data_IF_469076250544
#
_entry.id   IF_469076250544
#
_cell.length_a   1.000
_cell.length_b   1.000
_cell.length_c   1.000
_cell.angle_alpha   90.00
_cell.angle_beta   90.00
_cell.angle_gamma   90.00
#
_symmetry.space_group_name_H-M   'P 1'
#
loop_
_entity.id
_entity.type
_entity.pdbx_description
1 polymer ?
#
# COMPACT_ATOMS: atom_id res chain seq x y z
N UNK A 1 -9.37 -14.13 2.46
CA UNK A 1 -8.25 -13.57 1.62
C UNK A 1 -8.77 -12.42 0.73
N UNK A 2 -8.46 -10.99 0.69
CA UNK A 2 -8.38 -10.35 -0.25
C UNK A 2 -8.40 -10.61 -1.79
N UNK A 3 -9.32 -10.41 -2.59
CA UNK A 3 -9.41 -10.82 -3.88
C UNK A 3 -8.88 -9.64 -4.61
N UNK A 4 -7.75 -9.32 -4.72
CA UNK A 4 -7.77 -8.11 -5.47
C UNK A 4 -8.03 -7.75 -7.05
N UNK A 5 -8.77 -8.93 -7.77
CA UNK A 5 -8.90 -8.68 -8.84
C UNK A 5 -10.72 -7.77 -8.64
N UNK A 6 -11.25 -7.83 -7.43
CA UNK A 6 -12.36 -7.60 -7.49
C UNK A 6 -12.70 -6.27 -5.93
N UNK A 7 -11.12 -6.21 -5.27
CA UNK A 7 -11.20 -5.21 -4.28
C UNK A 7 -11.09 -3.56 -4.97
N UNK A 8 -11.90 -2.84 -4.29
CA UNK A 8 -11.47 -1.18 -4.83
C UNK A 8 -10.14 -1.18 -4.19
N UNK A 9 -9.32 -0.46 -4.59
CA UNK A 9 -8.21 -0.05 -4.06
C UNK A 9 -8.51 1.31 -3.05
N UNK A 10 -7.95 1.83 -1.94
CA UNK A 10 -7.76 2.35 -1.08
C UNK A 10 -7.43 4.16 -2.32
N UNK A 11 -5.92 3.74 -2.71
CA UNK A 11 -5.50 5.09 -3.16
C UNK A 11 -4.62 4.19 -4.52
N UNK A 12 -4.37 5.31 -5.36
CA UNK A 12 -3.68 4.58 -6.39
C UNK A 12 -2.20 4.99 -6.77
N UNK A 13 -1.17 5.15 -6.90
CA UNK A 13 0.64 6.20 -6.69
C UNK A 13 0.42 5.80 -8.65
N UNK A 14 0.33 6.49 -9.11
CA UNK A 14 0.66 6.53 -10.78
C UNK A 14 2.14 7.15 -10.95
N UNK A 15 2.20 8.63 -9.99
CA UNK A 15 3.15 9.16 -10.42
C UNK A 15 3.01 9.68 -11.76
N UNK A 16 4.27 9.16 -12.93
CA UNK A 16 4.38 10.05 -14.23
C UNK A 16 3.88 8.88 -14.94
N UNK A 17 3.66 7.69 -14.76
CA UNK A 17 3.24 6.83 -15.47
C UNK A 17 2.16 6.29 -15.31
N UNK A 18 1.35 6.01 -16.69
CA UNK A 18 -0.50 5.33 -16.62
C UNK A 18 -0.03 3.98 -17.13
N UNK A 19 1.07 3.20 -16.64
CA UNK A 19 1.12 1.91 -17.30
C UNK A 19 0.93 1.02 -16.34
N UNK A 20 0.31 1.53 -15.04
CA UNK A 20 0.53 0.02 -14.09
C UNK A 20 0.89 1.13 -13.08
N UNK A 21 -0.34 0.82 -11.90
CA UNK A 21 0.19 1.68 -10.60
C UNK A 21 0.16 0.77 -9.69
N UNK A 22 1.22 1.28 -8.35
CA UNK A 22 0.72 0.29 -7.08
C UNK A 22 -0.29 1.17 -6.23
N UNK A 23 -0.63 -0.11 -5.71
CA UNK A 23 -2.03 0.28 -5.69
C UNK A 23 -2.48 0.04 -3.75
N UNK A 24 -2.93 0.67 -2.86
CA UNK A 24 -3.01 0.28 -1.66
C UNK A 24 -4.62 -0.36 -1.31
N UNK A 25 -4.61 -1.53 -0.65
CA UNK A 25 -5.84 -2.25 -0.44
C UNK A 25 -6.02 -2.47 1.16
N UNK A 26 -6.53 -1.90 1.73
CA UNK A 26 -7.17 -3.05 3.03
C UNK A 26 -8.00 -4.26 3.59
N UNK A 27 -7.28 -5.21 3.85
CA UNK A 27 -8.33 -6.16 3.57
C UNK A 27 -8.35 -6.54 5.24
N UNK A 28 -9.37 -6.15 5.64
CA UNK A 28 -10.20 -6.79 7.19
C UNK A 28 -10.51 -7.66 7.36
N UNK A 29 -10.65 -8.92 6.25
CA UNK A 29 -10.82 -10.06 6.80
C UNK A 29 -9.22 -11.28 7.09
N UNK A 30 -8.33 -10.40 6.93
CA UNK A 30 -6.96 -11.03 6.93
C UNK A 30 -6.29 -11.06 8.57
N UNK A 31 -5.48 -11.39 8.87
CA UNK A 31 -4.62 -11.41 10.20
C UNK A 31 -4.37 -9.89 10.44
N UNK A 32 -4.39 -9.77 11.82
CA UNK A 32 -4.03 -8.42 12.32
C UNK A 32 -2.88 -7.66 11.36
N UNK A 33 -1.66 -8.47 11.28
CA UNK A 33 -0.25 -8.14 10.67
C UNK A 33 0.14 -8.42 8.97
N UNK A 34 -1.86 -8.25 8.56
CA UNK A 34 -1.46 -8.47 6.74
C UNK A 34 -2.60 -7.94 6.89
N UNK A 35 -2.91 -6.57 6.92
CA UNK A 35 -4.29 -5.87 7.01
C UNK A 35 -4.16 -4.66 5.65
N UNK A 36 -2.69 -4.59 5.40
CA UNK A 36 -2.52 -3.19 4.65
C UNK A 36 -1.97 -4.28 3.38
N UNK A 37 -2.16 -3.87 2.51
CA UNK A 37 -1.54 -4.48 1.07
C UNK A 37 -0.91 -3.68 0.71
N UNK A 38 0.52 -3.39 -0.62
CA UNK A 38 0.63 -2.71 -1.22
C UNK A 38 1.07 -3.33 -2.37
N UNK A 39 0.34 -3.21 -3.40
CA UNK A 39 0.73 -4.24 -5.03
C UNK A 39 1.65 -3.06 -5.80
N UNK A 40 2.59 -3.84 -6.33
CA UNK A 40 3.58 -3.18 -7.13
C UNK A 40 2.93 -3.31 -8.84
N UNK A 41 3.91 -2.64 -9.67
CA UNK A 41 3.49 -2.62 -11.00
C UNK A 41 3.80 -4.18 -11.89
N UNK A 42 4.55 -5.06 -11.04
CA UNK A 42 5.12 -6.33 -11.34
C UNK A 42 4.72 -7.80 -10.65
N UNK A 43 3.36 -7.33 -10.37
CA UNK A 43 2.78 -8.87 -9.96
C UNK A 43 2.92 -9.47 -8.49
N UNK A 44 3.98 -8.42 -7.89
CA UNK A 44 3.80 -8.31 -6.56
C UNK A 44 3.15 -7.56 -5.26
N UNK A 45 3.33 -8.08 -4.55
CA UNK A 45 2.64 -7.41 -3.33
C UNK A 45 3.31 -7.30 -1.98
N UNK A 46 2.86 -6.40 -0.78
CA UNK A 46 3.65 -5.94 0.68
C UNK A 46 2.44 -6.64 1.48
N UNK A 47 2.56 -7.38 2.48
CA UNK A 47 1.61 -7.18 3.30
C UNK A 47 1.71 -6.40 4.77
N UNK A 48 1.58 -5.93 5.34
CA UNK A 48 1.73 -5.41 6.93
C UNK A 48 0.67 -5.02 7.31
N UNK A 49 1.09 -4.75 8.98
CA UNK A 49 -0.08 -4.52 10.03
C UNK A 49 -0.50 -2.70 9.78
N UNK A 50 -1.74 -2.29 10.51
CA UNK A 50 -1.97 -1.36 10.03
C UNK A 50 -1.15 0.18 11.06
N UNK A 51 -0.51 -0.87 12.06
CA UNK A 51 0.64 -0.54 13.31
C UNK A 51 1.91 0.30 12.34
N UNK A 52 2.46 -0.83 11.56
CA UNK A 52 3.59 -0.79 10.58
C UNK A 52 3.32 0.20 9.49
N UNK A 53 1.87 0.34 8.88
CA UNK A 53 1.56 1.42 7.93
C UNK A 53 1.73 2.50 8.64
N UNK A 54 0.90 3.07 9.53
CA UNK A 54 0.98 4.35 10.38
C UNK A 54 2.06 4.65 10.82
N UNK A 55 3.32 3.69 11.53
CA UNK A 55 4.75 4.25 11.29
C UNK A 55 5.52 4.40 9.85
N UNK A 56 5.23 4.35 8.71
CA UNK A 56 5.43 4.82 7.32
C UNK A 56 4.88 6.20 7.37
N UNK A 57 3.71 6.81 7.47
CA UNK A 57 2.63 7.74 7.49
C UNK A 57 3.26 8.80 8.61
N UNK A 58 3.84 8.01 9.68
CA UNK A 58 4.58 9.47 10.57
C UNK A 58 5.50 9.71 10.16
N UNK A 59 6.60 8.83 9.30
CA UNK A 59 7.49 8.84 8.85
C UNK A 59 7.67 10.31 7.61
N UNK A 60 6.50 9.54 6.60
CA UNK A 60 6.03 10.47 5.64
C UNK A 60 5.76 11.81 6.27
N UNK A 61 4.92 12.07 7.24
CA UNK A 61 4.57 13.56 7.62
C UNK A 61 5.94 14.29 8.52
N UNK A 62 6.89 13.37 8.74
CA UNK A 62 7.80 14.25 8.99
C UNK A 62 8.93 14.35 8.59
N UNK A 63 8.83 14.70 7.40
CA UNK A 63 10.00 14.55 6.07
C UNK A 63 10.89 13.57 5.80
N UNK A 64 10.75 12.49 6.77
CA UNK A 64 12.20 11.45 6.95
C UNK A 64 12.36 10.74 5.55
N UNK A 65 10.97 10.71 5.03
CA UNK A 65 11.24 10.19 3.69
C UNK A 65 10.96 11.20 2.08
N UNK A 66 11.34 12.27 2.25
CA UNK A 66 11.59 13.16 1.08
C UNK A 66 12.59 13.02 0.46
N UNK A 67 13.46 12.09 0.71
CA UNK A 67 14.55 12.53 0.28
C UNK A 67 14.42 11.52 -0.86
N UNK A 68 13.48 10.48 -1.12
CA UNK A 68 13.37 9.46 -2.23
C UNK A 68 12.71 9.97 -3.02
N UNK A 69 11.93 11.52 -3.36
CA UNK A 69 11.65 12.02 -4.52
C UNK A 69 11.90 13.79 -4.12
#
# INVERSE_FOLDING_TARGET
>A
MLDISTAQPLATFCGDCGCGCPQLFVDESGPPEQRVVLTDDFGSRVRMSAAQFGDLLAQAKSGALDTVV
#
